data_IF_365992850441
#
_entry.id   IF_365992850441
#
_cell.length_a   1.000
_cell.length_b   1.000
_cell.length_c   1.000
_cell.angle_alpha   90.00
_cell.angle_beta   90.00
_cell.angle_gamma   90.00
#
_symmetry.space_group_name_H-M   'P 1'
#
loop_
_entity.id
_entity.type
_entity.pdbx_description
1 polymer ?
#
# COMPACT_ATOMS: atom_id res chain seq x y z
N UNK A 1 -53.54 15.32 -11.23
CA UNK A 1 -53.51 14.34 -10.79
C UNK A 1 -52.12 14.38 -10.63
N UNK A 2 -51.81 15.49 -9.75
CA UNK A 2 -50.36 15.87 -9.06
C UNK A 2 -49.53 14.97 -8.70
N UNK A 3 -48.21 14.83 -8.89
CA UNK A 3 -47.64 13.44 -7.78
C UNK A 3 -46.65 14.61 -7.39
N UNK A 4 -46.76 15.05 -5.80
CA UNK A 4 -46.05 15.92 -5.46
C UNK A 4 -44.33 15.25 -5.60
N UNK A 5 -43.05 15.78 -6.50
CA UNK A 5 -41.47 15.40 -6.73
C UNK A 5 -41.32 15.19 -4.65
N UNK A 6 -41.21 14.01 -4.70
CA UNK A 6 -39.59 13.70 -3.79
C UNK A 6 -38.34 14.09 -3.73
N UNK A 7 -38.53 15.23 -3.41
CA UNK A 7 -36.87 15.53 -2.72
C UNK A 7 -35.79 14.66 -3.01
N UNK A 8 -35.36 14.41 -4.29
CA UNK A 8 -34.04 13.70 -4.52
C UNK A 8 -33.25 14.35 -3.25
N UNK A 9 -32.69 13.55 -2.17
CA UNK A 9 -31.37 13.89 -1.36
C UNK A 9 -29.94 14.28 -2.06
N UNK A 10 -29.79 14.99 -2.80
CA UNK A 10 -28.05 14.70 -3.30
C UNK A 10 -27.43 14.70 -1.98
N UNK A 11 -26.69 13.77 -1.77
CA UNK A 11 -25.83 13.25 -0.66
C UNK A 11 -24.71 13.29 -1.08
N UNK A 12 -24.46 14.67 -1.36
CA UNK A 12 -22.98 15.38 -1.62
C UNK A 12 -21.99 15.69 -0.74
N UNK A 13 -22.12 14.40 0.26
CA UNK A 13 -20.66 14.19 1.09
C UNK A 13 -19.70 14.87 -0.02
N UNK A 14 -19.04 15.77 -0.06
CA UNK A 14 -17.71 16.28 0.11
C UNK A 14 -17.27 15.02 1.24
N UNK A 15 -16.82 13.92 0.76
CA UNK A 15 -15.87 13.38 1.58
C UNK A 15 -14.90 14.47 2.15
N UNK A 16 -14.49 14.64 3.77
CA UNK A 16 -13.66 15.36 3.82
C UNK A 16 -12.59 14.44 3.40
N UNK A 17 -11.38 14.55 3.32
CA UNK A 17 -10.44 13.52 2.88
C UNK A 17 -9.92 13.77 4.28
N UNK A 18 -10.17 12.79 4.99
CA UNK A 18 -9.43 12.49 6.02
C UNK A 18 -7.68 12.42 6.25
N UNK A 19 -7.92 14.02 6.56
CA UNK A 19 -6.09 14.38 6.93
C UNK A 19 -5.85 13.23 7.93
N UNK A 20 -5.29 12.08 7.96
CA UNK A 20 -5.39 11.21 8.91
C UNK A 20 -3.79 10.80 8.53
N UNK A 21 -3.16 10.58 9.85
CA UNK A 21 -1.60 9.78 9.33
C UNK A 21 -2.57 8.25 9.96
N UNK A 22 -0.82 7.48 9.38
CA UNK A 22 -1.01 5.99 9.41
C UNK A 22 0.44 5.60 9.64
N UNK A 23 0.63 4.92 10.42
CA UNK A 23 2.05 4.72 11.09
C UNK A 23 1.99 3.33 11.67
N UNK A 24 3.50 2.63 11.52
CA UNK A 24 3.97 1.67 12.06
C UNK A 24 4.57 1.43 13.39
N UNK A 25 4.48 1.20 14.38
CA UNK A 25 4.78 0.78 16.07
C UNK A 25 5.36 -0.41 15.90
N UNK A 26 6.85 -0.81 16.19
CA UNK A 26 7.81 -2.18 16.78
C UNK A 26 7.96 -1.75 17.61
N UNK A 27 7.89 -2.88 18.48
CA UNK A 27 8.44 -2.83 20.31
C UNK A 27 9.21 -3.93 20.02
N UNK A 28 10.81 -3.74 20.89
CA UNK A 28 11.19 -4.55 20.81
C UNK A 28 11.19 -5.53 22.36
N UNK A 29 10.92 -6.41 22.52
CA UNK A 29 10.60 -6.88 24.39
C UNK A 29 11.95 -7.68 24.63
N UNK A 30 12.64 -7.62 24.92
CA UNK A 30 13.41 -8.62 25.97
C UNK A 30 13.06 -9.72 26.13
N UNK A 31 11.73 -9.98 26.76
CA UNK A 31 11.35 -10.93 27.54
C UNK A 31 9.94 -11.79 26.31
N UNK A 32 9.37 -10.79 25.99
CA UNK A 32 7.97 -11.17 25.53
C UNK A 32 8.60 -11.28 24.04
N UNK A 33 9.19 -10.84 23.12
CA UNK A 33 9.94 -10.94 21.66
C UNK A 33 9.07 -9.32 21.41
N UNK A 34 8.89 -9.73 20.37
CA UNK A 34 8.47 -8.70 19.10
C UNK A 34 6.97 -8.09 18.79
N UNK A 35 6.94 -7.20 19.64
CA UNK A 35 5.41 -7.08 19.44
C UNK A 35 5.19 -5.65 18.57
N UNK A 36 3.83 -5.30 18.09
CA UNK A 36 3.77 -3.98 17.02
C UNK A 36 1.92 -3.90 16.81
N UNK A 37 2.35 -2.48 16.61
CA UNK A 37 0.45 -1.93 15.79
C UNK A 37 0.25 -1.68 14.80
N UNK A 38 -0.27 -1.63 14.15
CA UNK A 38 -0.71 -0.35 12.65
C UNK A 38 -1.45 1.00 14.00
N UNK A 39 -1.37 1.90 13.48
CA UNK A 39 -1.89 3.12 14.16
C UNK A 39 -2.07 4.19 12.95
N UNK A 40 -3.40 4.79 13.73
CA UNK A 40 -3.98 6.68 12.76
C UNK A 40 -4.46 7.36 13.98
N UNK A 41 -4.26 8.39 13.58
CA UNK A 41 -4.95 9.45 14.10
C UNK A 41 -5.15 10.48 13.10
N UNK A 42 -6.35 11.47 13.06
CA UNK A 42 -6.64 12.56 12.58
C UNK A 42 -5.38 13.98 12.78
N UNK A 43 -5.16 14.59 11.94
CA UNK A 43 -3.69 15.43 11.49
C UNK A 43 -3.83 16.30 13.26
N UNK A 44 -5.29 16.80 13.23
CA UNK A 44 -5.23 17.62 14.58
C UNK A 44 -5.53 17.19 16.05
N UNK A 45 -6.03 15.46 16.37
CA UNK A 45 -5.80 14.65 17.02
C UNK A 45 -4.52 14.40 17.18
N UNK A 46 -3.49 14.52 16.32
CA UNK A 46 -2.08 13.99 16.87
C UNK A 46 -1.58 14.76 17.80
N UNK A 47 -1.57 16.23 17.56
CA UNK A 47 -0.98 17.06 18.24
C UNK A 47 -1.65 17.12 19.95
N UNK A 48 -2.85 16.24 20.33
CA UNK A 48 -3.08 15.98 21.77
C UNK A 48 -3.13 14.30 22.15
N UNK A 49 -2.49 14.21 21.11
CA UNK A 49 -1.62 12.27 21.74
C UNK A 49 -2.81 11.89 21.25
N UNK A 50 -4.41 12.16 20.66
CA UNK A 50 -5.25 11.06 20.19
C UNK A 50 -4.48 10.33 19.28
N UNK A 51 -5.24 8.69 19.57
CA UNK A 51 -4.57 8.24 18.63
C UNK A 51 -5.69 6.74 18.96
N UNK A 52 -5.71 5.93 17.23
CA UNK A 52 -6.57 5.01 17.37
C UNK A 52 -5.88 3.86 16.85
N UNK A 53 -5.77 2.47 17.41
CA UNK A 53 -5.07 1.52 16.94
C UNK A 53 -6.12 0.48 15.81
N UNK A 54 -6.02 0.28 14.80
CA UNK A 54 -6.33 -0.59 13.66
C UNK A 54 -5.71 -1.96 13.81
N UNK A 55 -4.44 -2.18 13.88
CA UNK A 55 -4.38 -3.34 14.51
C UNK A 55 -2.97 -3.88 15.53
N UNK A 56 -3.31 -4.93 16.24
CA UNK A 56 -2.18 -5.07 17.64
C UNK A 56 -2.03 -6.14 17.68
N UNK A 57 -0.40 -6.69 17.68
CA UNK A 57 -0.09 -8.30 18.38
C UNK A 57 0.53 -8.72 16.51
N UNK A 58 0.67 -7.76 15.71
CA UNK A 58 1.63 -8.00 14.18
C UNK A 58 2.69 -7.04 14.75
N UNK A 59 3.89 -7.71 13.66
CA UNK A 59 4.82 -7.31 13.30
C UNK A 59 5.05 -6.78 11.67
N UNK A 60 4.71 -5.35 11.78
CA UNK A 60 4.76 -4.71 10.61
C UNK A 60 5.94 -3.91 10.45
N UNK A 61 6.44 -4.35 9.18
CA UNK A 61 7.16 -3.00 8.51
C UNK A 61 7.50 -2.53 7.52
N UNK A 62 6.43 -2.54 6.97
CA UNK A 62 5.76 -0.76 5.78
C UNK A 62 4.13 -1.06 5.39
N UNK A 63 3.70 -0.34 5.25
CA UNK A 63 1.77 -0.01 5.17
C UNK A 63 1.91 0.85 3.64
N UNK A 64 0.50 0.49 3.33
CA UNK A 64 0.03 1.39 2.39
C UNK A 64 -1.58 1.72 2.90
N UNK A 65 -1.88 2.82 2.79
CA UNK A 65 -3.84 3.18 2.45
C UNK A 65 -4.37 3.35 1.43
N UNK A 66 -5.81 2.58 1.40
CA UNK A 66 -6.57 2.63 0.05
C UNK A 66 -7.56 3.69 0.73
N UNK A 67 -7.64 5.33 0.80
CA UNK A 67 -8.69 6.06 1.16
C UNK A 67 -10.23 5.74 0.88
N UNK A 68 -10.09 5.35 -0.52
CA UNK A 68 -11.55 4.88 -1.63
C UNK A 68 -12.52 4.05 -0.72
N UNK A 69 -11.69 2.64 -0.10
CA UNK A 69 -11.96 1.62 0.42
C UNK A 69 -11.50 1.53 2.18
N UNK A 70 -10.98 2.81 2.54
CA UNK A 70 -10.45 3.22 4.00
C UNK A 70 -10.12 1.36 4.60
N UNK A 71 -9.34 1.05 3.69
CA UNK A 71 -8.56 -0.12 4.23
C UNK A 71 -7.31 0.49 4.10
N UNK A 72 -6.44 0.15 5.38
CA UNK A 72 -5.02 -0.27 5.16
C UNK A 72 -4.27 -1.59 5.16
N UNK A 73 -3.05 -1.33 4.35
CA UNK A 73 -2.34 -2.56 4.11
C UNK A 73 -0.85 -2.71 4.76
N UNK A 74 -0.56 -3.78 5.38
CA UNK A 74 0.88 -3.74 5.90
C UNK A 74 1.49 -5.02 5.79
N UNK A 75 2.70 -5.18 5.47
CA UNK A 75 3.34 -6.42 5.30
C UNK A 75 3.80 -7.10 6.95
N UNK A 76 3.37 -8.26 7.27
CA UNK A 76 3.38 -8.87 8.64
C UNK A 76 4.46 -9.46 8.72
N UNK A 77 5.49 -9.61 9.80
CA UNK A 77 6.63 -10.76 9.64
C UNK A 77 6.30 -12.00 10.55
N UNK A 78 5.30 -11.25 11.74
CA UNK A 78 4.78 -12.67 12.56
C UNK A 78 4.09 -14.16 11.31
N UNK A 79 3.40 -13.08 10.21
CA UNK A 79 2.41 -14.28 9.40
C UNK A 79 3.21 -14.49 8.44
N UNK A 80 4.41 -13.81 7.81
CA UNK A 80 4.79 -14.52 6.35
C UNK A 80 4.12 -13.43 5.14
N UNK A 81 3.25 -12.48 5.93
CA UNK A 81 2.29 -11.90 4.71
C UNK A 81 2.01 -10.86 4.96
N UNK A 82 1.34 -10.31 3.37
CA UNK A 82 0.85 -8.78 4.08
C UNK A 82 -0.64 -9.04 3.84
N UNK A 83 -1.02 -8.09 4.99
CA UNK A 83 -2.11 -8.50 5.70
C UNK A 83 -3.23 -6.70 5.63
N UNK A 84 -4.39 -6.93 5.85
CA UNK A 84 -4.89 -5.38 5.71
C UNK A 84 -5.96 -5.85 7.36
N UNK A 85 -6.69 -4.49 6.88
CA UNK A 85 -8.04 -4.16 8.09
C UNK A 85 -8.65 -2.91 7.29
N UNK A 86 -9.46 -3.06 7.40
CA UNK A 86 -10.59 -1.54 7.55
C UNK A 86 -10.17 -0.91 8.34
N UNK A 87 -10.16 0.65 8.72
CA UNK A 87 -10.10 1.87 9.36
C UNK A 87 -11.07 1.61 10.73
N UNK A 88 -12.15 1.15 10.02
CA UNK A 88 -13.43 1.23 11.16
C UNK A 88 -13.84 -0.43 11.61
N UNK A 89 -13.10 -0.88 11.16
CA UNK A 89 -13.50 -2.39 11.88
C UNK A 89 -12.68 -3.05 13.20
N UNK A 90 -12.68 -2.21 14.02
CA UNK A 90 -12.07 -2.33 15.30
C UNK A 90 -11.28 -3.54 15.49
N UNK A 91 -10.63 -3.69 14.64
CA UNK A 91 -9.12 -4.71 14.93
C UNK A 91 -9.14 -5.67 14.08
N UNK A 92 -10.24 -6.07 13.47
CA UNK A 92 -10.22 -7.27 12.20
C UNK A 92 -9.43 -7.22 11.12
N UNK A 93 -8.09 -7.95 11.16
CA UNK A 93 -7.52 -7.92 10.07
C UNK A 93 -7.49 -9.53 9.00
N UNK A 94 -6.83 -9.12 8.05
CA UNK A 94 -6.92 -10.11 6.91
C UNK A 94 -5.97 -10.66 6.39
N UNK A 95 -5.39 -12.06 6.02
CA UNK A 95 -4.46 -11.95 5.21
C UNK A 95 -4.78 -12.03 3.74
N UNK A 96 -3.95 -11.36 3.33
CA UNK A 96 -4.19 -11.27 1.46
C UNK A 96 -3.13 -11.76 0.66
N UNK A 97 -1.83 -11.65 1.07
CA UNK A 97 -0.94 -12.13 0.38
C UNK A 97 0.49 -13.40 0.92
N UNK A 98 0.12 -14.49 0.73
CA UNK A 98 1.14 -15.43 1.48
C UNK A 98 2.54 -15.56 0.49
N UNK A 99 3.33 -16.19 1.80
CA UNK A 99 5.29 -16.48 1.20
C UNK A 99 5.29 -14.83 0.52
N UNK A 100 5.00 -13.75 1.53
CA UNK A 100 5.71 -12.68 0.60
C UNK A 100 7.21 -12.42 1.46
N UNK A 101 7.50 -12.45 2.48
CA UNK A 101 8.63 -12.95 3.24
C UNK A 101 9.60 -14.34 2.63
N UNK A 102 10.98 -13.82 2.25
CA UNK A 102 11.81 -15.39 1.87
C UNK A 102 12.64 -15.76 3.27
N UNK A 103 13.90 -16.80 3.12
CA UNK A 103 14.47 -17.16 3.66
C UNK A 103 14.57 -16.62 5.01
N UNK A 104 15.30 -15.26 4.99
CA UNK A 104 15.46 -14.49 6.10
C UNK A 104 14.62 -13.25 6.36
N UNK A 105 15.22 -12.99 7.39
CA UNK A 105 14.48 -12.27 8.55
C UNK A 105 14.03 -10.95 7.84
N UNK A 106 14.85 -10.68 7.06
CA UNK A 106 14.81 -9.29 6.08
C UNK A 106 14.08 -9.13 4.94
N UNK A 107 13.99 -10.70 4.09
CA UNK A 107 13.65 -11.21 3.30
C UNK A 107 11.96 -10.35 2.32
N UNK A 108 11.47 -10.20 3.57
CA UNK A 108 10.17 -9.12 3.32
C UNK A 108 9.83 -8.35 2.71
N UNK A 109 8.41 -7.84 2.66
CA UNK A 109 8.55 -6.68 1.57
C UNK A 109 9.10 -5.62 2.95
N UNK A 110 9.06 -4.27 2.20
CA UNK A 110 10.36 -2.71 2.70
C UNK A 110 9.12 -2.12 1.86
N UNK A 111 8.74 -1.91 1.03
CA UNK A 111 7.86 -0.83 0.44
C UNK A 111 6.46 -1.45 -0.15
N UNK A 112 5.65 -0.81 0.55
CA UNK A 112 4.03 -1.40 -0.30
C UNK A 112 3.77 0.39 -0.83
N UNK A 113 2.48 -0.41 -1.84
CA UNK A 113 1.89 0.79 -2.82
C UNK A 113 0.34 0.41 -2.84
N UNK A 114 -0.23 0.93 -2.76
CA UNK A 114 -2.11 0.62 -3.44
C UNK A 114 -2.27 1.55 -4.44
N UNK A 115 -2.71 1.13 -5.75
CA UNK A 115 -3.54 1.58 -6.21
C UNK A 115 -5.12 1.74 -6.52
N UNK A 116 -5.75 2.69 -5.99
CA UNK A 116 -7.52 2.79 -5.91
C UNK A 116 -7.85 2.37 -7.27
N UNK A 117 -7.38 3.24 -8.17
CA UNK A 117 -8.15 2.88 -9.27
C UNK A 117 -8.17 1.76 -10.10
N UNK A 118 -7.30 1.19 -10.10
CA UNK A 118 -6.60 -0.23 -10.55
C UNK A 118 -7.12 -1.79 -9.86
N UNK A 119 -7.46 -1.34 -7.93
CA UNK A 119 -7.59 -2.21 -7.39
C UNK A 119 -6.29 -3.06 -7.27
N UNK A 120 -5.00 -2.81 -7.40
CA UNK A 120 -4.00 -3.35 -7.34
C UNK A 120 -2.98 -2.87 -6.14
N UNK A 121 -2.10 -4.02 -5.67
CA UNK A 121 -1.29 -3.56 -4.80
C UNK A 121 0.12 -4.09 -5.14
N UNK A 122 0.96 -3.17 -5.16
CA UNK A 122 2.05 -3.04 -5.57
C UNK A 122 3.42 -3.47 -3.89
N UNK A 123 4.41 -4.21 -4.19
CA UNK A 123 5.77 -4.29 -2.81
C UNK A 123 6.60 -4.67 -3.28
N UNK A 124 7.55 -4.39 -2.99
CA UNK A 124 9.21 -4.76 -2.93
C UNK A 124 9.21 -6.05 -2.48
N UNK A 125 10.18 -6.93 -2.96
CA UNK A 125 10.59 -7.78 -2.19
C UNK A 125 12.34 -7.76 -2.02
N UNK A 126 12.80 -7.51 -0.92
CA UNK A 126 13.77 -7.47 -0.66
C UNK A 126 14.90 -8.54 -0.53
N UNK A 127 14.46 -9.94 -0.54
CA UNK A 127 15.29 -11.23 -0.43
C UNK A 127 15.38 -11.42 -2.09
N UNK A 128 14.85 -11.15 -2.73
CA UNK A 128 14.98 -11.76 -4.66
C UNK A 128 15.05 -10.58 -5.17
N UNK A 129 15.14 -9.66 -4.47
CA UNK A 129 15.38 -8.10 -5.14
C UNK A 129 14.15 -7.74 -6.26
N UNK A 130 12.72 -8.29 -6.04
CA UNK A 130 11.72 -7.93 -7.02
C UNK A 130 10.79 -6.79 -6.83
N UNK A 131 9.74 -6.92 -7.46
CA UNK A 131 9.07 -6.06 -7.27
C UNK A 131 8.04 -6.79 -7.86
N UNK A 132 6.60 -7.17 -7.02
CA UNK A 132 5.79 -7.85 -7.39
C UNK A 132 4.25 -6.57 -7.30
N UNK A 133 3.13 -7.62 -7.83
CA UNK A 133 1.89 -6.81 -7.70
C UNK A 133 0.87 -7.89 -7.11
N UNK A 134 -0.27 -7.81 -7.30
CA UNK A 134 -1.32 -8.79 -6.80
C UNK A 134 -3.35 -7.51 -7.02
N UNK A 135 -3.83 -8.12 -7.04
CA UNK A 135 -5.38 -7.46 -6.60
C UNK A 135 -5.25 -7.51 -5.56
N UNK A 136 -6.46 -6.53 -5.11
CA UNK A 136 -6.75 -6.33 -3.39
C UNK A 136 -6.56 -6.85 -2.48
N UNK A 137 -7.26 -8.84 -3.15
CA UNK A 137 -7.44 -9.50 -2.29
C UNK A 137 -6.49 -10.33 -2.22
N UNK A 138 -5.15 -9.98 -2.73
CA UNK A 138 -3.98 -10.83 -2.91
C UNK A 138 -4.11 -11.94 -3.65
N UNK A 139 -4.81 -12.05 -4.68
CA UNK A 139 -5.12 -12.99 -5.59
C UNK A 139 -3.91 -12.43 -7.47
N UNK A 140 -3.75 -13.65 -7.82
CA UNK A 140 -2.92 -13.24 -9.10
C UNK A 140 -1.97 -12.54 -9.09
N UNK A 141 -0.98 -12.89 -8.42
CA UNK A 141 0.45 -12.49 -7.53
C UNK A 141 1.22 -12.79 -9.16
N UNK A 142 1.65 -11.75 -9.68
CA UNK A 142 2.75 -11.12 -10.47
C UNK A 142 4.44 -10.55 -10.16
N UNK A 143 5.16 -11.08 -10.70
CA UNK A 143 6.44 -9.96 -10.74
C UNK A 143 7.03 -9.26 -11.80
N UNK A 144 6.42 -7.92 -11.59
CA UNK A 144 6.86 -6.71 -12.43
C UNK A 144 8.22 -6.74 -12.97
N UNK A 145 9.25 -7.00 -12.13
CA UNK A 145 10.56 -6.94 -12.12
C UNK A 145 11.21 -8.10 -11.33
N UNK A 146 11.65 -8.96 -12.10
CA UNK A 146 13.06 -9.26 -11.07
C UNK A 146 14.06 -8.91 -10.63
N UNK A 147 14.63 -8.64 -9.83
CA UNK A 147 15.66 -8.74 -9.24
C UNK A 147 17.01 -9.30 -9.80
N UNK A 148 18.25 -8.54 -9.18
CA UNK A 148 19.25 -9.65 -8.94
C UNK A 148 19.50 -10.97 -7.78
N UNK A 149 18.96 -12.04 -8.17
CA UNK A 149 19.14 -13.48 -7.47
C UNK A 149 20.41 -13.21 -7.01
N UNK A 150 21.50 -13.07 -7.35
CA UNK A 150 22.72 -12.81 -6.30
C UNK A 150 22.95 -11.67 -5.31
N UNK A 151 21.80 -10.62 -5.70
CA UNK A 151 21.71 -9.60 -4.72
C UNK A 151 21.27 -10.06 -3.41
N UNK A 152 22.12 -9.49 -1.65
CA UNK A 152 21.41 -9.62 -1.11
C UNK A 152 20.27 -8.78 -0.35
N UNK A 153 19.55 -9.36 0.88
CA UNK A 153 18.24 -8.57 1.16
C UNK A 153 18.60 -6.70 1.39
N UNK A 154 20.03 -6.75 2.14
CA UNK A 154 20.21 -5.28 2.28
C UNK A 154 20.65 -4.53 0.86
N UNK A 155 20.77 -5.07 -0.18
CA UNK A 155 20.20 -4.48 -1.31
C UNK A 155 19.31 -3.35 -1.96
N UNK A 156 18.21 -4.03 -1.01
CA UNK A 156 16.83 -3.44 -1.42
C UNK A 156 16.20 -4.53 -2.74
N UNK A 157 15.32 -4.12 -3.04
CA UNK A 157 14.54 -3.17 -3.15
C UNK A 157 13.74 -2.69 -2.24
N UNK A 158 13.84 -1.13 -1.75
CA UNK A 158 13.07 -1.06 -0.13
C UNK A 158 11.83 0.23 -0.20
N UNK A 159 12.23 1.41 -0.02
CA UNK A 159 10.77 2.18 -0.29
C UNK A 159 10.05 2.20 -1.74
N UNK A 160 9.51 2.01 -1.63
CA UNK A 160 8.33 2.08 -2.97
C UNK A 160 7.90 3.67 -3.37
N UNK A 161 7.53 3.69 -4.03
CA UNK A 161 7.08 5.51 -4.71
C UNK A 161 5.85 4.97 -6.47
N UNK A 162 4.75 4.63 -5.99
CA UNK A 162 4.09 5.01 -7.49
C UNK A 162 3.91 6.19 -8.00
N UNK A 163 3.84 6.01 -9.31
CA UNK A 163 3.69 7.41 -10.29
C UNK A 163 2.70 7.16 -11.39
N UNK A 164 1.62 8.05 -11.00
CA UNK A 164 0.31 7.75 -12.02
C UNK A 164 0.40 7.90 -12.99
N UNK A 165 0.03 7.74 -13.88
CA UNK A 165 0.42 8.05 -15.84
C UNK A 165 -0.54 9.66 -15.73
N UNK A 166 0.22 10.19 -16.64
CA UNK A 166 -0.85 11.54 -17.01
C UNK A 166 -1.68 11.75 -17.42
N UNK A 167 -2.48 12.35 -16.72
CA UNK A 167 -4.06 12.81 -16.50
C UNK A 167 -5.24 11.91 -15.17
N UNK A 168 -4.18 10.40 -15.15
CA UNK A 168 -4.56 10.00 -13.63
C UNK A 168 -4.61 10.87 -12.41
N UNK A 169 -5.87 11.41 -11.58
CA UNK A 169 -5.85 12.09 -10.39
C UNK A 169 -5.57 10.64 -9.27
N UNK A 170 -4.92 11.44 -8.75
CA UNK A 170 -4.77 10.55 -7.38
C UNK A 170 -6.38 10.77 -6.48
N UNK A 171 -6.61 9.85 -6.38
CA UNK A 171 -7.87 9.86 -5.67
C UNK A 171 -9.47 10.85 -5.68
N UNK A 172 -9.13 11.46 -6.80
CA UNK A 172 -10.34 11.52 -7.13
C UNK A 172 -11.46 10.84 -8.36
N UNK A 173 -12.13 10.07 -7.94
CA UNK A 173 -13.06 9.53 -8.99
C UNK A 173 -14.41 10.79 -9.33
N UNK A 174 -14.31 11.13 -10.69
CA UNK A 174 -15.18 12.31 -10.91
C UNK A 174 -16.74 12.37 -10.82
N UNK A 175 -17.05 13.31 -9.89
CA UNK A 175 -18.87 13.17 -9.71
C UNK A 175 -19.69 13.31 -10.89
N UNK A 176 -19.64 11.35 -11.01
CA UNK A 176 -20.31 11.08 -12.31
C UNK A 176 -20.25 9.46 -12.89
N UNK A 177 -18.95 8.74 -12.53
CA UNK A 177 -18.26 7.84 -12.86
C UNK A 177 -18.76 7.06 -11.80
N UNK A 178 -20.44 5.95 -12.68
CA UNK A 178 -21.04 4.98 -11.78
C UNK A 178 -20.68 3.91 -10.92
N UNK A 179 -19.17 3.52 -11.97
CA UNK A 179 -18.72 2.22 -11.54
C UNK A 179 -17.35 1.98 -11.73
N UNK A 180 -16.41 1.38 -10.58
CA UNK A 180 -14.63 0.60 -11.47
C UNK A 180 -14.61 0.13 -12.39
N UNK A 181 -15.55 -0.23 -12.97
CA UNK A 181 -15.61 -0.71 -14.22
C UNK A 181 -14.80 -0.05 -15.80
N UNK A 182 -15.07 1.63 -15.51
CA UNK A 182 -15.22 2.32 -16.55
C UNK A 182 -14.02 2.25 -16.66
N UNK A 183 -12.98 1.95 -16.26
CA UNK A 183 -11.39 2.76 -15.80
C UNK A 183 -10.39 1.69 -16.89
N UNK A 184 -10.48 2.14 -18.20
CA UNK A 184 -9.51 1.79 -19.31
C UNK A 184 -8.34 1.77 -18.59
N UNK A 185 -7.37 0.89 -19.48
CA UNK A 185 -5.86 0.42 -19.36
C UNK A 185 -4.78 1.89 -19.17
N UNK A 186 -5.58 3.22 -19.57
CA UNK A 186 -5.03 4.59 -19.74
C UNK A 186 -5.11 5.33 -17.97
N UNK A 187 -5.56 4.59 -17.43
CA UNK A 187 -6.05 4.77 -15.65
C UNK A 187 -4.91 4.51 -14.67
N UNK A 188 -4.49 5.04 -13.74
CA UNK A 188 -3.54 3.96 -12.81
C UNK A 188 -2.58 4.25 -12.78
N UNK A 189 -1.60 3.59 -11.99
CA UNK A 189 -0.13 3.95 -11.63
C UNK A 189 0.87 3.13 -13.75
N UNK A 190 1.25 4.27 -13.85
CA UNK A 190 1.86 3.95 -15.05
C UNK A 190 3.69 2.99 -14.72
N UNK A 191 4.22 3.79 -13.30
CA UNK A 191 5.40 3.81 -13.46
C UNK A 191 6.03 3.51 -11.93
N UNK A 192 6.25 2.29 -11.09
CA UNK A 192 6.86 2.48 -9.64
C UNK A 192 8.49 2.48 -9.79
N UNK A 193 8.74 3.38 -8.62
CA UNK A 193 10.29 3.85 -8.63
C UNK A 193 10.41 3.11 -6.95
N UNK A 194 12.02 2.58 -6.97
CA UNK A 194 12.23 2.06 -5.29
C UNK A 194 13.63 2.60 -4.93
N UNK A 195 14.21 2.84 -4.03
CA UNK A 195 15.45 3.05 -3.61
C UNK A 195 15.78 1.44 -3.09
N UNK A 196 17.12 1.10 -3.61
CA UNK A 196 18.27 0.33 -3.24
C UNK A 196 19.52 1.12 -2.76
N UNK A 197 20.72 -0.04 -2.57
CA UNK A 197 22.13 0.19 -2.20
C UNK A 197 22.44 1.06 -3.17
N UNK A 198 22.38 2.42 -3.06
CA UNK A 198 23.45 2.99 -3.88
C UNK A 198 22.51 3.59 -5.26
N UNK A 199 21.52 3.33 -5.39
CA UNK A 199 20.74 3.74 -6.59
C UNK A 199 19.07 3.58 -6.15
N UNK A 200 18.41 4.47 -7.10
CA UNK A 200 17.21 4.59 -7.60
C UNK A 200 16.79 4.22 -8.74
N UNK A 201 15.90 3.27 -8.90
CA UNK A 201 15.69 2.67 -9.96
C UNK A 201 13.95 2.82 -10.47
N UNK A 202 13.71 2.79 -11.59
CA UNK A 202 12.18 2.69 -11.87
C UNK A 202 11.88 1.37 -12.97
N UNK A 203 10.68 1.26 -12.92
CA UNK A 203 9.68 0.53 -13.92
C UNK A 203 8.32 0.91 -14.56
N UNK A 204 8.47 0.70 -15.78
CA UNK A 204 7.24 0.98 -16.42
C UNK A 204 6.15 -0.79 -15.95
N UNK A 205 4.87 0.02 -15.32
CA UNK A 205 4.38 -1.28 -15.03
C UNK A 205 3.31 -2.45 -16.59
N UNK A 206 3.93 -1.79 -17.68
CA UNK A 206 2.91 -1.97 -18.97
C UNK A 206 4.10 -2.94 -19.59
N UNK A 207 5.48 -2.72 -19.21
CA UNK A 207 6.67 -3.78 -19.96
C UNK A 207 7.77 -3.99 -19.49
N UNK A 208 8.08 -3.96 -17.90
CA UNK A 208 8.51 -4.49 -17.04
C UNK A 208 9.97 -3.91 -16.96
N UNK A 209 10.00 -3.26 -17.52
CA UNK A 209 11.77 -2.66 -18.16
C UNK A 209 12.39 -1.96 -17.09
N UNK A 210 12.93 -2.37 -16.47
CA UNK A 210 14.17 -1.97 -14.95
C UNK A 210 14.79 -0.76 -15.71
N UNK A 211 15.54 0.64 -15.18
CA UNK A 211 16.03 1.35 -15.48
C UNK A 211 16.63 2.30 -14.23
N UNK A 212 17.64 2.70 -14.11
CA UNK A 212 18.31 3.78 -12.82
C UNK A 212 17.93 4.62 -13.17
N UNK A 213 17.84 5.72 -12.30
CA UNK A 213 17.24 6.69 -12.74
C UNK A 213 18.52 7.58 -12.05
N UNK A 214 18.58 7.36 -10.60
CA UNK A 214 20.06 7.81 -9.94
C UNK A 214 21.15 6.72 -9.92
N UNK A 215 22.20 7.09 -9.65
CA UNK A 215 23.23 5.90 -9.73
C UNK A 215 24.11 6.77 -8.92
N UNK A 216 25.43 5.83 -7.75
CA UNK A 216 26.51 6.48 -7.50
C UNK A 216 26.28 6.86 -6.10
N UNK A 217 24.70 7.10 -5.40
CA UNK A 217 24.57 7.25 -3.76
C UNK A 217 25.86 6.93 -3.35
N UNK A 218 26.27 7.46 -2.53
CA UNK A 218 27.55 6.68 -1.49
C UNK A 218 26.68 7.33 -0.30
#
# INVERSE_FOLDING_TARGET
MMNPTVPQAGYTVQREQTLSLFWTERVNDPVNGISGCVRTAARDEVAAGVQRTVASGVDPNCLAVDSLKRTVYWSDRSKGAITRASVDDNGQTELIAEGCFGHRHLDGPWGLAVDPSTSTLIWSSAGHGKIRRSDLEGQNVQTISDGDTNAWSASGPWGLAPHLRPGCLSARVPSGMRRANDLGPATGVGRVFWSSWGRVSCCELSDGKVRDVVRGLV
#
